data_IF_573015576945
#
_entry.id   IF_573015576945
#
_cell.length_a   1.000
_cell.length_b   1.000
_cell.length_c   1.000
_cell.angle_alpha   90.00
_cell.angle_beta   90.00
_cell.angle_gamma   90.00
#
_symmetry.space_group_name_H-M   'P 1'
#
loop_
_entity.id
_entity.type
_entity.pdbx_description
1 polymer ?
#
# COMPACT_ATOMS: atom_id res chain seq x y z
N UNK A 1 -13.09 9.58 -15.57
CA UNK A 1 -13.65 8.22 -14.73
C UNK A 1 -14.96 7.77 -16.23
N UNK A 2 -14.83 6.61 -15.83
CA UNK A 2 -15.63 6.10 -17.43
C UNK A 2 -16.37 4.65 -16.65
N UNK A 3 -17.67 4.41 -17.14
CA UNK A 3 -18.39 3.20 -16.88
C UNK A 3 -18.13 2.24 -17.38
N UNK A 4 -18.38 1.27 -16.56
CA UNK A 4 -18.33 -0.31 -17.48
C UNK A 4 -19.19 -1.40 -16.90
N UNK A 5 -19.49 -1.96 -17.42
CA UNK A 5 -20.27 -3.23 -17.02
C UNK A 5 -19.51 -4.50 -16.55
N UNK A 6 -20.11 -5.30 -15.26
CA UNK A 6 -19.36 -6.06 -15.12
C UNK A 6 -18.97 -7.05 -15.95
N UNK A 7 -19.15 -7.29 -16.41
CA UNK A 7 -20.14 -8.49 -17.96
C UNK A 7 -18.71 -7.70 -18.83
N UNK A 8 -18.60 -6.35 -19.24
CA UNK A 8 -17.30 -5.76 -20.44
C UNK A 8 -16.13 -5.67 -19.88
N UNK A 9 -15.34 -5.54 -18.02
CA UNK A 9 -15.02 -5.56 -17.65
C UNK A 9 -14.06 -6.79 -18.17
N UNK A 10 -15.19 -7.93 -17.10
CA UNK A 10 -14.56 -9.31 -17.40
C UNK A 10 -13.97 -10.04 -19.00
N UNK A 11 -14.25 -9.20 -19.30
CA UNK A 11 -14.03 -9.44 -21.42
C UNK A 11 -13.09 -9.07 -21.82
N UNK A 12 -12.73 -7.75 -21.15
CA UNK A 12 -11.72 -6.95 -21.19
C UNK A 12 -10.62 -6.55 -20.29
N UNK A 13 -10.21 -7.65 -19.08
CA UNK A 13 -10.17 -7.04 -18.22
C UNK A 13 -8.23 -6.49 -18.19
N UNK A 14 -7.76 -7.17 -19.00
CA UNK A 14 -6.36 -6.83 -19.29
C UNK A 14 -6.51 -5.08 -19.78
N UNK A 15 -7.13 -5.24 -20.87
CA UNK A 15 -6.97 -3.80 -21.62
C UNK A 15 -7.50 -2.88 -20.63
N UNK A 16 -8.48 -2.99 -19.95
CA UNK A 16 -8.85 -2.06 -19.26
C UNK A 16 -8.37 -1.63 -17.83
N UNK A 17 -7.58 -2.82 -17.25
CA UNK A 17 -6.00 -2.26 -16.39
C UNK A 17 -5.17 -1.72 -17.19
N UNK A 18 -4.44 -2.02 -18.34
CA UNK A 18 -3.97 -1.25 -18.88
C UNK A 18 -3.99 0.32 -19.07
N UNK A 19 -5.04 0.91 -19.37
CA UNK A 19 -6.16 1.90 -19.48
C UNK A 19 -6.38 2.92 -17.86
N UNK A 20 -6.18 1.66 -17.03
CA UNK A 20 -5.69 2.23 -15.69
C UNK A 20 -4.40 2.81 -15.62
N UNK A 21 -3.81 1.79 -15.48
CA UNK A 21 -2.25 2.09 -15.71
C UNK A 21 -1.50 3.16 -16.03
N UNK A 22 -1.68 2.72 -17.39
CA UNK A 22 -0.69 4.25 -18.10
C UNK A 22 -1.80 5.02 -18.77
N UNK A 23 -2.86 5.23 -18.88
CA UNK A 23 -3.73 6.41 -19.06
C UNK A 23 -4.61 7.34 -17.80
N UNK A 24 -4.36 6.36 -16.57
CA UNK A 24 -4.84 6.69 -15.17
C UNK A 24 -6.63 7.22 -15.23
N UNK A 25 -7.15 5.95 -16.14
CA UNK A 25 -8.62 6.01 -16.23
C UNK A 25 -9.29 5.69 -14.53
N UNK A 26 -9.91 6.18 -14.32
CA UNK A 26 -10.53 5.89 -13.42
C UNK A 26 -11.73 4.91 -13.93
N UNK A 27 -12.10 3.46 -13.23
CA UNK A 27 -13.14 2.63 -14.13
C UNK A 27 -14.38 2.52 -12.71
N UNK A 28 -15.54 2.92 -13.26
CA UNK A 28 -16.29 2.69 -12.48
C UNK A 28 -17.37 1.59 -12.88
N UNK A 29 -17.47 0.09 -11.94
CA UNK A 29 -18.03 -1.02 -12.36
C UNK A 29 -19.24 -1.26 -11.89
N UNK A 30 -20.21 -1.55 -13.03
CA UNK A 30 -21.60 -1.56 -13.03
C UNK A 30 -22.23 -3.18 -12.87
N UNK A 31 -23.16 -3.26 -12.07
CA UNK A 31 -23.67 -4.39 -12.24
C UNK A 31 -25.76 -4.75 -12.05
N UNK A 32 -26.04 -4.77 -12.84
CA UNK A 32 -28.13 -4.53 -12.39
C UNK A 32 -27.98 -3.35 -12.29
N UNK A 33 -27.83 -2.40 -12.91
CA UNK A 33 -27.51 -0.90 -12.83
C UNK A 33 -27.36 -0.31 -11.12
N UNK A 34 -26.56 -0.89 -10.82
CA UNK A 34 -25.91 -0.68 -9.55
C UNK A 34 -24.10 -0.72 -9.52
N UNK A 35 -23.42 0.52 -9.30
CA UNK A 35 -22.50 0.58 -9.13
C UNK A 35 -22.13 -0.43 -7.92
N UNK A 36 -20.95 -1.50 -8.17
CA UNK A 36 -20.48 -2.50 -7.28
C UNK A 36 -19.08 -2.49 -6.89
N UNK A 37 -18.36 -1.52 -8.09
CA UNK A 37 -17.16 -1.20 -7.51
C UNK A 37 -16.06 0.02 -8.20
N UNK A 38 -15.15 0.14 -8.02
CA UNK A 38 -14.36 1.61 -8.80
C UNK A 38 -13.25 0.71 -8.71
N UNK A 39 -12.23 1.15 -9.88
CA UNK A 39 -10.77 0.98 -10.37
C UNK A 39 -10.18 2.43 -10.35
N UNK A 40 -9.14 2.43 -9.57
CA UNK A 40 -8.57 4.30 -9.13
C UNK A 40 -7.04 3.84 -9.72
N UNK A 41 -6.25 4.34 -10.42
CA UNK A 41 -4.62 4.49 -10.61
C UNK A 41 -4.27 4.55 -9.43
N UNK A 42 -3.22 3.66 -8.87
CA UNK A 42 -2.41 3.71 -7.80
C UNK A 42 -1.29 4.68 -8.16
N UNK A 43 -0.54 5.11 -6.99
CA UNK A 43 0.67 6.02 -7.42
C UNK A 43 1.62 5.37 -8.32
N UNK A 44 1.96 6.09 -9.38
CA UNK A 44 2.54 5.79 -10.41
C UNK A 44 4.32 5.05 -9.78
N UNK A 45 4.51 5.98 -9.02
CA UNK A 45 6.04 5.76 -7.93
C UNK A 45 5.49 6.25 -6.41
N UNK A 46 5.55 5.81 -4.96
CA UNK A 46 5.52 6.31 -4.24
C UNK A 46 6.88 5.89 -2.96
N UNK A 47 7.13 7.21 -2.46
CA UNK A 47 8.71 6.81 -2.00
C UNK A 47 8.08 6.18 -0.24
N UNK A 48 8.97 5.27 0.50
CA UNK A 48 8.66 4.89 1.66
C UNK A 48 7.76 5.58 2.90
N UNK A 49 8.68 6.99 2.66
CA UNK A 49 8.08 8.11 3.27
C UNK A 49 6.37 8.77 2.98
N UNK A 50 6.12 8.54 1.90
CA UNK A 50 5.03 9.08 1.34
C UNK A 50 3.90 8.06 1.69
N UNK A 51 4.55 6.55 1.59
CA UNK A 51 3.57 5.02 1.71
C UNK A 51 3.40 5.55 3.30
N UNK A 52 4.15 5.78 4.27
CA UNK A 52 3.86 5.91 5.83
C UNK A 52 3.53 6.96 6.43
N UNK A 53 2.93 8.24 5.34
CA UNK A 53 2.59 9.79 5.70
C UNK A 53 1.44 9.36 6.80
N UNK A 54 0.56 8.73 5.84
CA UNK A 54 -0.52 8.45 6.59
C UNK A 54 -0.57 7.54 8.14
N UNK A 55 0.83 6.90 8.42
CA UNK A 55 0.81 6.28 9.61
C UNK A 55 1.15 7.29 10.67
N UNK A 56 0.79 8.55 10.40
CA UNK A 56 1.13 9.66 11.44
C UNK A 56 0.28 9.45 12.77
N UNK A 57 1.49 9.23 13.65
CA UNK A 57 1.01 8.84 15.21
C UNK A 57 -0.04 7.57 15.60
N UNK A 58 0.28 7.07 14.84
CA UNK A 58 -0.36 5.13 15.25
C UNK A 58 0.54 4.41 15.68
N UNK A 59 1.71 4.89 16.24
CA UNK A 59 2.58 4.38 17.02
C UNK A 59 2.66 5.30 18.25
N UNK A 60 2.68 4.95 19.53
CA UNK A 60 2.88 5.93 20.66
C UNK A 60 4.28 6.61 20.58
N UNK A 61 4.81 7.37 21.49
CA UNK A 61 6.20 7.98 21.98
C UNK A 61 7.38 7.27 21.83
N UNK A 62 6.82 5.96 22.88
CA UNK A 62 8.01 5.28 23.24
C UNK A 62 7.87 3.69 22.56
N UNK A 63 7.12 3.51 21.32
CA UNK A 63 7.14 2.47 20.46
C UNK A 63 8.75 2.82 19.61
N UNK A 64 9.19 1.28 20.18
CA UNK A 64 10.68 1.30 19.88
C UNK A 64 11.51 1.91 21.16
N UNK A 65 11.29 2.20 21.85
CA UNK A 65 12.20 2.17 22.90
C UNK A 65 12.76 0.62 23.71
N UNK A 66 11.84 -0.19 23.52
CA UNK A 66 12.04 -1.75 23.77
C UNK A 66 13.13 -2.34 22.94
N UNK A 67 13.40 -1.31 21.29
CA UNK A 67 13.65 -2.28 20.48
C UNK A 67 14.97 -2.71 20.42
N UNK A 68 15.95 -2.21 20.81
CA UNK A 68 17.35 -2.63 20.86
C UNK A 68 17.31 -3.85 21.73
N UNK A 69 16.87 -3.77 23.17
CA UNK A 69 16.65 -5.26 24.05
C UNK A 69 15.75 -6.36 23.56
N UNK A 70 14.80 -6.06 22.87
CA UNK A 70 14.05 -6.92 22.33
C UNK A 70 14.73 -7.74 21.10
N UNK A 71 15.58 -7.36 20.46
CA UNK A 71 15.83 -7.42 18.78
C UNK A 71 17.25 -8.47 19.98
N UNK A 72 17.98 -7.80 20.93
CA UNK A 72 19.11 -8.71 21.71
C UNK A 72 18.62 -10.03 22.45
N UNK A 73 17.84 -10.16 22.97
CA UNK A 73 16.87 -10.87 23.71
C UNK A 73 16.60 -12.62 22.21
N UNK A 74 16.32 -11.94 21.27
CA UNK A 74 15.64 -12.99 20.38
C UNK A 74 16.55 -13.64 19.73
N UNK A 75 17.99 -13.38 19.56
CA UNK A 75 18.81 -14.08 18.49
C UNK A 75 20.17 -13.68 19.10
N UNK A 76 21.32 -14.59 19.42
CA UNK A 76 21.98 -14.85 19.58
C UNK A 76 23.45 -14.34 18.71
N UNK A 77 22.77 -13.61 17.40
CA UNK A 77 23.84 -13.58 16.19
C UNK A 77 23.63 -11.40 16.56
N UNK A 78 22.23 -11.43 17.04
CA UNK A 78 22.01 -9.99 17.15
C UNK A 78 22.28 -9.10 18.18
N UNK A 79 22.60 -10.27 19.43
CA UNK A 79 23.30 -9.67 20.40
C UNK A 79 24.36 -8.80 20.59
N UNK A 80 25.42 -8.81 20.01
CA UNK A 80 26.41 -8.37 19.88
C UNK A 80 26.91 -7.81 18.49
N UNK A 81 26.09 -7.77 17.60
CA UNK A 81 25.51 -7.37 16.19
C UNK A 81 24.46 -6.05 15.79
N UNK A 82 23.70 -6.07 16.28
CA UNK A 82 22.64 -5.11 16.48
C UNK A 82 22.99 -3.65 17.13
N UNK A 83 22.75 -2.53 16.39
CA UNK A 83 22.98 -1.21 16.90
C UNK A 83 21.74 -0.80 16.59
N UNK A 84 21.78 0.28 17.49
CA UNK A 84 20.67 1.05 17.34
C UNK A 84 20.19 1.82 16.24
N UNK A 85 19.42 1.78 15.26
CA UNK A 85 18.87 2.56 13.89
C UNK A 85 18.79 3.41 13.96
N UNK A 86 18.51 4.17 15.40
CA UNK A 86 17.91 5.66 15.33
C UNK A 86 19.03 6.57 16.56
N UNK A 87 20.17 6.02 16.86
CA UNK A 87 21.15 6.52 17.58
C UNK A 87 21.64 7.43 16.63
N UNK A 88 21.94 8.69 16.50
CA UNK A 88 22.61 9.30 15.71
C UNK A 88 24.13 9.61 15.69
#
# INVERSE_FOLDING_TARGET
MRTVSATELARNFRAMLDSVEFKHEELVIIRNNHEVARIIPGPASMTALEAMADIFRTLPEDAGAGWLEDSRASDRILRNGVRDPWAT
#
